data_IF_390760357012
#
_entry.id   IF_390760357012
#
_cell.length_a   1.000
_cell.length_b   1.000
_cell.length_c   1.000
_cell.angle_alpha   90.00
_cell.angle_beta   90.00
_cell.angle_gamma   90.00
#
_symmetry.space_group_name_H-M   'P 1'
#
loop_
_entity.id
_entity.type
_entity.pdbx_description
1 polymer ?
#
# COMPACT_ATOMS: atom_id res chain seq x y z
N UNK A 1 5.09 1.91 -10.73
CA UNK A 1 3.88 3.26 -11.61
C UNK A 1 3.25 2.14 -11.96
N UNK A 2 1.69 2.61 -11.68
CA UNK A 2 0.63 1.88 -11.96
C UNK A 2 -0.17 2.73 -13.34
N UNK A 3 0.08 2.68 -14.64
CA UNK A 3 -0.89 2.88 -15.71
C UNK A 3 -2.07 2.09 -15.20
N UNK A 4 -3.71 3.14 -15.32
CA UNK A 4 -5.01 2.96 -15.02
C UNK A 4 -5.26 1.64 -15.44
N UNK A 5 -6.20 1.35 -15.37
CA UNK A 5 -6.65 0.01 -16.04
C UNK A 5 -6.91 -0.11 -17.12
N UNK A 6 -7.33 0.51 -18.53
CA UNK A 6 -7.30 0.60 -19.71
C UNK A 6 -6.25 0.68 -20.33
N UNK A 7 -4.68 1.05 -19.52
CA UNK A 7 -3.25 1.60 -20.14
C UNK A 7 -3.08 2.77 -20.84
N UNK A 8 -4.29 3.89 -21.24
CA UNK A 8 -4.33 4.65 -21.89
C UNK A 8 -3.87 6.48 -21.25
N UNK A 9 -3.14 6.19 -19.93
CA UNK A 9 -2.79 7.27 -19.30
C UNK A 9 -1.09 7.33 -19.19
N UNK A 10 -0.30 6.36 -19.60
CA UNK A 10 0.82 6.46 -19.94
C UNK A 10 1.13 7.66 -20.08
N UNK A 11 1.11 8.40 -20.72
CA UNK A 11 1.74 10.13 -21.37
C UNK A 11 1.81 10.79 -19.76
N UNK A 12 0.39 10.61 -18.95
CA UNK A 12 0.37 11.78 -17.73
C UNK A 12 1.52 10.89 -17.00
N UNK A 13 1.76 9.86 -16.93
CA UNK A 13 3.28 8.93 -16.62
C UNK A 13 4.57 9.77 -16.61
N UNK A 14 4.37 9.70 -17.92
CA UNK A 14 5.94 9.61 -18.36
C UNK A 14 6.50 11.01 -17.83
N UNK A 15 6.57 12.40 -17.89
CA UNK A 15 7.41 12.66 -17.04
C UNK A 15 8.06 12.67 -15.53
N UNK A 16 7.43 11.66 -15.22
CA UNK A 16 7.86 11.07 -13.46
C UNK A 16 8.19 9.78 -13.94
N UNK A 17 8.24 9.18 -15.07
CA UNK A 17 9.39 8.42 -15.74
C UNK A 17 10.69 8.65 -15.72
N UNK A 18 10.39 9.26 -16.39
CA UNK A 18 11.72 10.08 -16.89
C UNK A 18 12.54 10.96 -15.95
N UNK A 19 11.79 11.54 -15.35
CA UNK A 19 12.68 12.60 -13.81
C UNK A 19 13.07 10.97 -13.16
N UNK A 20 12.26 9.52 -12.56
CA UNK A 20 12.77 8.70 -12.45
C UNK A 20 14.45 7.69 -12.55
N UNK A 21 13.96 7.84 -14.26
CA UNK A 21 14.99 7.10 -14.57
C UNK A 21 16.25 7.90 -14.72
N UNK A 22 16.08 9.31 -14.96
CA UNK A 22 17.01 10.40 -14.53
C UNK A 22 17.95 10.57 -13.64
N UNK A 23 17.44 10.30 -12.68
CA UNK A 23 17.62 10.18 -11.09
C UNK A 23 18.25 8.60 -10.86
N UNK A 24 17.91 7.84 -11.27
CA UNK A 24 18.53 6.87 -10.50
C UNK A 24 19.79 6.04 -10.80
N UNK A 25 20.79 5.60 -10.17
CA UNK A 25 21.56 4.90 -10.26
C UNK A 25 21.91 4.29 -11.60
N UNK A 26 22.81 4.24 -12.25
CA UNK A 26 22.34 3.19 -13.36
C UNK A 26 23.61 1.88 -13.25
N UNK A 27 23.51 0.76 -13.53
CA UNK A 27 24.36 -0.34 -12.69
C UNK A 27 25.76 -0.53 -13.08
N UNK A 28 26.23 0.16 -14.37
CA UNK A 28 27.39 0.10 -14.84
C UNK A 28 28.80 1.30 -14.09
N UNK A 29 27.97 2.51 -14.00
CA UNK A 29 28.53 3.58 -13.52
C UNK A 29 28.12 4.09 -11.86
N UNK A 30 27.12 3.28 -11.41
CA UNK A 30 27.10 3.38 -10.34
C UNK A 30 26.74 5.28 -9.61
N UNK A 31 26.34 5.76 -11.18
CA UNK A 31 26.14 7.35 -10.81
C UNK A 31 24.22 7.06 -11.75
N UNK A 32 23.96 8.38 -11.31
CA UNK A 32 22.37 8.60 -12.13
C UNK A 32 23.07 8.97 -13.92
N UNK A 33 22.19 9.10 -14.55
CA UNK A 33 22.66 9.85 -15.74
C UNK A 33 22.70 11.48 -15.70
N UNK A 34 21.86 11.83 -14.85
CA UNK A 34 21.99 13.57 -14.84
C UNK A 34 22.91 13.71 -13.71
N UNK A 35 23.44 12.87 -13.07
CA UNK A 35 24.86 13.62 -12.44
C UNK A 35 25.69 12.99 -13.59
N UNK A 36 25.92 12.32 -14.53
CA UNK A 36 27.06 12.23 -15.45
C UNK A 36 26.86 13.14 -16.04
N UNK A 37 25.92 14.20 -16.56
CA UNK A 37 25.77 15.01 -17.67
C UNK A 37 26.04 16.35 -16.86
N UNK A 38 25.49 16.38 -15.88
CA UNK A 38 25.21 17.76 -15.32
C UNK A 38 26.17 18.12 -14.14
N UNK A 39 26.83 17.13 -13.19
CA UNK A 39 27.37 17.22 -12.02
C UNK A 39 26.36 17.61 -11.16
N UNK A 40 25.12 17.52 -10.83
CA UNK A 40 24.01 17.32 -9.98
C UNK A 40 23.30 16.83 -10.28
N UNK A 41 22.40 16.30 -9.48
CA UNK A 41 21.08 15.61 -9.51
C UNK A 41 20.18 16.61 -8.93
N UNK A 42 18.95 16.92 -9.68
CA UNK A 42 17.51 17.53 -9.03
C UNK A 42 17.07 16.99 -7.82
N UNK A 43 17.65 17.40 -6.91
CA UNK A 43 16.29 17.17 -5.45
C UNK A 43 15.18 17.32 -5.75
N UNK A 44 14.12 16.57 -5.50
CA UNK A 44 12.83 17.15 -5.39
C UNK A 44 12.99 18.41 -4.22
N UNK A 45 12.27 19.33 -4.53
CA UNK A 45 11.89 20.43 -3.26
C UNK A 45 10.95 19.15 -2.05
N UNK A 46 11.79 19.73 -1.31
CA UNK A 46 11.06 19.18 -0.04
C UNK A 46 9.99 19.21 0.07
N UNK A 47 9.06 18.01 -0.36
CA UNK A 47 7.03 18.48 0.10
C UNK A 47 7.09 18.52 1.44
N UNK A 48 6.80 19.41 1.52
CA UNK A 48 6.28 19.90 2.68
C UNK A 48 4.14 19.08 2.66
N UNK A 49 4.33 18.11 2.90
CA UNK A 49 2.75 17.83 2.62
C UNK A 49 1.84 18.68 3.57
N UNK A 50 1.40 19.52 3.16
CA UNK A 50 0.29 20.14 4.19
C UNK A 50 -0.50 19.27 3.50
N UNK A 51 -2.06 18.93 4.81
CA UNK A 51 -2.44 18.45 4.32
C UNK A 51 -4.27 18.44 3.02
N UNK A 52 -4.06 19.43 2.56
CA UNK A 52 -4.56 20.01 1.21
C UNK A 52 -4.08 19.47 -0.02
N UNK A 53 -2.79 18.98 0.01
CA UNK A 53 -2.51 18.10 -1.19
C UNK A 53 -3.01 17.60 -1.77
N UNK A 54 -3.77 17.07 -3.48
CA UNK A 54 -4.17 16.00 -4.38
C UNK A 54 -3.66 13.90 -3.73
N UNK A 55 -2.46 14.09 -3.02
CA UNK A 55 -2.06 13.23 -2.26
C UNK A 55 -2.10 13.17 -0.86
N UNK A 56 -2.92 14.30 -0.03
CA UNK A 56 -3.33 14.38 0.82
C UNK A 56 -4.74 13.47 0.93
N UNK A 57 -5.51 14.10 0.38
CA UNK A 57 -6.61 13.87 0.05
C UNK A 57 -6.97 12.24 -0.60
N UNK A 58 -5.91 11.94 -1.01
CA UNK A 58 -5.65 10.57 -2.10
C UNK A 58 -5.76 9.29 -0.38
N UNK A 59 -4.80 9.97 0.42
CA UNK A 59 -4.69 9.42 1.60
C UNK A 59 -6.07 9.30 2.73
N UNK A 60 -6.62 10.08 2.80
CA UNK A 60 -7.81 10.30 2.88
C UNK A 60 -8.78 9.36 2.68
N UNK A 61 -8.69 8.80 1.65
CA UNK A 61 -9.76 8.24 1.03
C UNK A 61 -9.03 7.11 1.11
N UNK A 62 -8.17 6.58 0.74
CA UNK A 62 -7.30 5.10 1.66
C UNK A 62 -7.53 4.68 2.60
N UNK A 63 -7.62 5.58 3.78
CA UNK A 63 -7.61 5.39 4.33
C UNK A 63 -8.87 4.85 5.38
N UNK A 64 -10.28 6.05 4.63
CA UNK A 64 -11.89 5.68 4.80
C UNK A 64 -11.99 4.10 4.37
N UNK A 65 -11.41 4.07 3.11
CA UNK A 65 -12.06 2.69 2.21
C UNK A 65 -11.18 1.82 3.48
N UNK A 66 -9.96 1.41 3.63
CA UNK A 66 -9.50 0.52 4.75
C UNK A 66 -10.08 0.35 5.74
N UNK A 67 -11.02 1.75 6.44
CA UNK A 67 -11.38 1.38 7.91
C UNK A 67 -12.71 0.82 7.37
N UNK A 68 -13.39 1.27 6.48
CA UNK A 68 -14.29 0.90 5.99
C UNK A 68 -14.69 -0.85 5.72
N UNK A 69 -13.63 -1.72 5.01
CA UNK A 69 -13.12 -2.70 4.35
C UNK A 69 -13.07 -3.46 6.12
N UNK A 70 -12.46 -3.30 7.63
CA UNK A 70 -12.19 -3.47 8.25
C UNK A 70 -13.73 -3.49 9.23
N UNK A 71 -14.13 -2.90 8.85
CA UNK A 71 -15.61 -3.04 9.09
C UNK A 71 -16.22 -4.14 8.99
N UNK A 72 -16.80 -3.96 7.72
CA UNK A 72 -16.91 -5.49 7.03
C UNK A 72 -16.57 -6.53 7.33
N UNK A 73 -15.05 -6.67 6.93
CA UNK A 73 -14.88 -8.01 7.83
C UNK A 73 -14.73 -8.40 8.84
N UNK A 74 -15.15 -7.66 10.03
CA UNK A 74 -15.36 -7.63 11.29
C UNK A 74 -16.78 -8.39 11.32
N UNK A 75 -17.88 -7.96 10.99
CA UNK A 75 -18.50 -8.16 10.38
C UNK A 75 -18.95 -9.52 10.43
N UNK A 76 -18.68 -9.90 9.06
CA UNK A 76 -18.51 -10.90 8.16
C UNK A 76 -17.50 -12.33 9.16
N UNK A 77 -16.96 -12.01 9.88
CA UNK A 77 -15.97 -12.62 10.86
C UNK A 77 -17.11 -12.59 11.85
N UNK A 78 -17.65 -11.97 12.52
CA UNK A 78 -18.47 -12.23 13.46
C UNK A 78 -20.02 -13.09 13.20
N UNK A 79 -20.13 -13.05 12.03
CA UNK A 79 -21.41 -13.84 11.67
C UNK A 79 -20.99 -15.54 11.53
N UNK A 80 -19.66 -15.68 10.74
CA UNK A 80 -19.08 -17.34 10.48
C UNK A 80 -19.01 -17.59 11.58
N UNK A 81 -18.31 -16.83 12.47
CA UNK A 81 -18.36 -17.65 14.23
C UNK A 81 -19.42 -17.87 14.42
N UNK A 82 -20.90 -17.56 14.73
CA UNK A 82 -21.88 -17.13 14.85
C UNK A 82 -22.48 -19.17 14.03
N UNK A 83 -22.46 -18.88 12.82
CA UNK A 83 -22.55 -20.30 12.10
C UNK A 83 -21.66 -21.13 12.94
N UNK A 84 -20.39 -20.87 12.80
CA UNK A 84 -19.57 -22.36 13.51
C UNK A 84 -19.90 -22.85 14.65
N UNK A 85 -20.27 -21.85 15.76
CA UNK A 85 -20.43 -22.12 16.99
C UNK A 85 -21.86 -22.79 16.96
N UNK A 86 -22.64 -22.85 16.14
CA UNK A 86 -23.66 -24.08 16.31
C UNK A 86 -23.84 -24.86 15.49
N UNK A 87 -22.54 -25.47 14.85
CA UNK A 87 -21.84 -26.95 14.60
C UNK A 87 -21.06 -27.68 15.41
N UNK A 88 -20.33 -26.83 16.19
CA UNK A 88 -19.59 -26.76 17.12
C UNK A 88 -20.00 -27.55 18.16
N UNK A 89 -19.62 -28.86 18.65
CA UNK A 89 -19.85 -29.39 20.23
C UNK A 89 -19.23 -28.51 21.39
N UNK A 90 -19.62 -28.36 22.48
CA UNK A 90 -18.60 -27.84 23.94
C UNK A 90 -17.34 -28.51 23.57
N UNK A 91 -16.44 -27.88 24.25
CA UNK A 91 -14.98 -28.49 24.19
C UNK A 91 -15.16 -29.38 25.35
N UNK A 92 -14.09 -30.16 25.52
CA UNK A 92 -14.32 -31.32 26.59
C UNK A 92 -13.79 -30.99 27.88
N UNK A 93 -14.38 -30.31 29.07
CA UNK A 93 -13.76 -30.28 30.37
C UNK A 93 -12.60 -31.31 30.75
N UNK A 94 -11.43 -30.38 30.76
CA UNK A 94 -10.35 -31.22 31.26
C UNK A 94 -10.24 -30.94 32.80
N UNK A 95 -9.68 -32.20 33.49
CA UNK A 95 -9.31 -31.54 34.98
C UNK A 95 -8.11 -32.35 35.27
N UNK A 96 -7.20 -31.48 35.97
CA UNK A 96 -5.90 -31.76 36.59
C UNK A 96 -5.54 -33.06 36.64
N UNK A 97 -4.96 -33.89 35.60
CA UNK A 97 -4.79 -35.12 35.90
C UNK A 97 -5.21 -36.01 34.82
N UNK A 98 -6.17 -35.46 33.77
CA UNK A 98 -6.20 -36.10 32.40
C UNK A 98 -5.42 -36.06 31.79
N UNK A 99 -5.31 -37.53 30.78
CA UNK A 99 -4.36 -37.64 30.19
C UNK A 99 -4.95 -38.15 28.44
N UNK A 100 -3.99 -37.60 27.43
CA UNK A 100 -4.50 -36.97 26.45
C UNK A 100 -4.58 -38.18 25.26
#
# INVERSE_FOLDING_TARGET
>A
MYVSYHQDDWNTWLPLAEFSYNNSDHYSTKQSPCFTIYGSDPKFPSVHITQDTPAGNLSKKFQSVQQDAKRELKVDVNMLKRYADKSRASPPVFNPGDMV
#
